data_IF_158014213658
#
_entry.id   IF_158014213658
#
_cell.length_a   1.000
_cell.length_b   1.000
_cell.length_c   1.000
_cell.angle_alpha   90.00
_cell.angle_beta   90.00
_cell.angle_gamma   90.00
#
_symmetry.space_group_name_H-M   'P 1'
#
loop_
_entity.id
_entity.type
_entity.pdbx_description
1 polymer ?
#
# COMPACT_ATOMS: atom_id res chain seq x y z
N UNK A 1 -38.42 -37.05 15.22
CA UNK A 1 -37.41 -36.16 14.39
C UNK A 1 -37.02 -34.98 14.95
N UNK A 2 -37.32 -35.01 16.62
CA UNK A 2 -37.41 -33.02 16.62
C UNK A 2 -36.43 -32.97 17.58
N UNK A 3 -35.88 -33.87 18.37
CA UNK A 3 -34.47 -33.50 19.37
C UNK A 3 -33.36 -33.06 18.98
N UNK A 4 -32.70 -33.88 18.02
CA UNK A 4 -31.56 -33.56 16.70
C UNK A 4 -31.76 -32.36 16.39
N UNK A 5 -33.01 -31.94 15.61
CA UNK A 5 -33.47 -31.00 15.25
C UNK A 5 -33.02 -29.47 16.31
N UNK A 6 -33.37 -29.59 17.45
CA UNK A 6 -33.52 -28.86 18.70
C UNK A 6 -32.12 -28.24 19.18
N UNK A 7 -31.66 -29.10 19.49
CA UNK A 7 -30.17 -29.59 19.54
C UNK A 7 -29.03 -28.48 18.26
N UNK A 8 -29.61 -28.71 17.34
CA UNK A 8 -28.64 -28.13 16.10
C UNK A 8 -29.31 -26.74 15.97
N UNK A 9 -30.61 -26.03 16.62
CA UNK A 9 -30.82 -24.85 16.14
C UNK A 9 -30.22 -24.52 17.68
N UNK A 10 -30.17 -24.85 19.14
CA UNK A 10 -29.67 -24.16 20.06
C UNK A 10 -28.26 -24.54 19.84
N UNK A 11 -27.11 -25.26 19.45
CA UNK A 11 -25.63 -24.62 19.46
C UNK A 11 -25.48 -23.72 18.49
N UNK A 12 -26.47 -23.29 17.37
CA UNK A 12 -26.47 -22.48 16.02
C UNK A 12 -26.69 -21.03 16.88
N UNK A 13 -27.95 -20.89 17.94
CA UNK A 13 -27.91 -19.83 18.15
C UNK A 13 -26.62 -19.39 19.94
N UNK A 14 -25.83 -20.50 20.23
CA UNK A 14 -25.02 -20.44 21.18
C UNK A 14 -23.67 -19.66 20.08
N UNK A 15 -23.34 -20.30 18.70
CA UNK A 15 -22.42 -20.23 18.28
C UNK A 15 -22.70 -18.35 17.59
N UNK A 16 -24.40 -18.28 17.33
CA UNK A 16 -24.85 -16.81 16.56
C UNK A 16 -24.09 -15.85 17.92
N UNK A 17 -24.49 -16.51 19.22
CA UNK A 17 -24.56 -15.23 20.59
C UNK A 17 -22.77 -14.95 20.87
N UNK A 18 -21.73 -16.32 20.70
CA UNK A 18 -20.51 -15.91 21.16
C UNK A 18 -20.10 -14.91 19.88
N UNK A 19 -20.12 -15.33 18.59
CA UNK A 19 -19.89 -14.10 17.45
C UNK A 19 -20.60 -12.88 17.84
N UNK A 20 -21.78 -13.09 18.44
CA UNK A 20 -22.59 -11.35 18.43
C UNK A 20 -21.32 -10.91 19.78
N UNK A 21 -21.27 -11.45 21.06
CA UNK A 21 -20.28 -11.14 22.25
C UNK A 21 -19.17 -11.01 21.89
N UNK A 22 -18.50 -11.43 20.92
CA UNK A 22 -17.06 -11.35 20.21
C UNK A 22 -16.65 -9.82 19.20
N UNK A 23 -17.88 -9.48 19.05
CA UNK A 23 -17.81 -8.55 17.96
C UNK A 23 -18.02 -7.29 18.85
N UNK A 24 -19.06 -7.41 19.68
CA UNK A 24 -19.38 -6.35 20.97
C UNK A 24 -18.11 -5.55 21.39
N UNK A 25 -17.24 -6.35 21.49
CA UNK A 25 -15.94 -6.25 22.35
C UNK A 25 -14.55 -5.19 21.69
N UNK A 26 -14.89 -5.41 20.34
CA UNK A 26 -14.41 -4.62 19.39
C UNK A 26 -14.68 -3.17 19.32
N UNK A 27 -15.77 -3.15 19.58
CA UNK A 27 -16.82 -1.53 19.54
C UNK A 27 -16.53 -0.50 20.67
N UNK A 28 -15.46 -1.23 21.33
CA UNK A 28 -15.50 0.18 22.55
C UNK A 28 -14.60 1.26 21.51
N UNK A 29 -15.28 2.77 21.89
CA UNK A 29 -14.48 3.83 21.21
C UNK A 29 -13.21 3.90 22.41
N UNK A 30 -11.87 3.47 22.27
CA UNK A 30 -11.14 3.74 22.68
C UNK A 30 -10.40 5.43 22.32
N UNK A 31 -10.11 6.46 23.29
CA UNK A 31 -9.86 7.79 23.05
C UNK A 31 -8.77 7.74 21.69
N UNK A 32 -8.77 8.62 20.59
CA UNK A 32 -8.54 8.77 19.63
C UNK A 32 -6.72 8.77 19.86
N UNK A 33 -5.81 7.71 19.74
CA UNK A 33 -4.64 7.47 19.98
C UNK A 33 -3.44 8.18 18.83
N UNK A 34 -2.78 8.89 18.82
CA UNK A 34 -1.66 9.16 17.79
C UNK A 34 -1.22 7.90 17.11
N UNK A 35 -0.92 7.00 17.73
CA UNK A 35 -0.54 5.56 16.97
C UNK A 35 -1.97 4.77 16.33
N UNK A 36 -3.22 4.94 17.04
CA UNK A 36 -4.11 4.26 16.29
C UNK A 36 -4.58 4.73 15.31
N UNK A 37 -4.11 6.09 14.99
CA UNK A 37 -4.33 6.91 13.66
C UNK A 37 -3.23 7.01 12.63
N UNK A 38 -2.00 6.76 12.95
CA UNK A 38 -0.91 6.43 12.54
C UNK A 38 -0.87 5.13 11.30
N UNK A 39 -1.30 4.29 12.42
CA UNK A 39 -1.79 2.89 12.15
C UNK A 39 -2.40 2.66 10.62
N UNK A 40 -2.92 3.82 10.16
CA UNK A 40 -4.29 3.97 9.31
C UNK A 40 -3.51 4.64 8.13
N UNK A 41 -2.87 5.36 8.43
CA UNK A 41 -1.91 5.82 7.36
C UNK A 41 -0.70 5.39 6.65
N UNK A 42 -0.32 5.10 5.33
CA UNK A 42 0.81 4.53 4.91
C UNK A 42 1.78 5.86 5.12
N UNK A 43 3.23 5.81 5.32
CA UNK A 43 4.00 6.81 4.85
C UNK A 43 4.32 7.11 3.68
N UNK A 44 4.30 7.68 2.72
CA UNK A 44 4.36 8.37 1.53
C UNK A 44 6.02 8.08 0.83
N UNK A 45 6.78 8.18 2.01
CA UNK A 45 8.48 8.16 1.76
C UNK A 45 9.12 6.51 2.38
N UNK A 46 7.91 6.13 2.46
CA UNK A 46 8.40 4.16 2.94
C UNK A 46 7.53 3.41 1.80
N UNK A 47 8.76 2.05 1.66
CA UNK A 47 8.18 1.15 0.68
C UNK A 47 6.84 0.20 1.76
N UNK A 48 5.90 1.10 1.61
CA UNK A 48 4.46 0.18 2.54
C UNK A 48 4.25 -0.04 3.29
N UNK A 49 5.38 0.86 4.92
CA UNK A 49 4.91 0.73 5.83
C UNK A 49 3.98 1.86 6.57
N UNK A 50 3.22 1.50 7.77
CA UNK A 50 2.40 2.40 8.38
C UNK A 50 2.97 3.74 8.91
N UNK A 51 2.77 4.89 9.11
CA UNK A 51 3.28 5.88 9.88
C UNK A 51 3.59 5.25 11.30
N UNK A 52 3.02 4.52 11.56
CA UNK A 52 2.46 4.27 13.48
C UNK A 52 4.28 3.39 13.30
N UNK A 53 4.70 2.81 12.48
CA UNK A 53 5.99 1.40 12.57
C UNK A 53 6.97 1.93 12.16
N UNK A 54 6.95 3.03 10.75
CA UNK A 54 7.87 3.45 10.02
C UNK A 54 8.74 4.65 11.06
N UNK A 55 10.26 4.31 10.86
CA UNK A 55 11.15 5.16 11.29
C UNK A 55 11.58 6.42 10.80
N UNK A 56 10.91 6.53 9.66
CA UNK A 56 11.91 7.41 8.73
C UNK A 56 11.15 8.84 9.16
N UNK A 57 11.96 10.28 9.10
CA UNK A 57 11.96 11.38 9.41
C UNK A 57 10.61 11.94 8.93
N UNK A 58 10.12 11.35 8.30
CA UNK A 58 8.48 12.36 7.57
C UNK A 58 7.81 11.23 7.94
N UNK A 59 7.66 9.83 8.50
CA UNK A 59 6.58 9.43 9.55
C UNK A 59 6.42 10.01 10.90
N UNK A 60 7.89 10.47 11.49
CA UNK A 60 8.11 11.29 12.22
C UNK A 60 7.60 12.55 12.41
N UNK A 61 7.24 13.59 11.29
CA UNK A 61 6.61 14.56 11.12
C UNK A 61 4.74 14.49 10.74
N UNK A 62 5.10 13.48 10.46
CA UNK A 62 3.61 12.54 10.41
C UNK A 62 2.95 12.51 11.91
N UNK A 63 3.46 11.72 12.32
CA UNK A 63 3.04 11.71 13.93
C UNK A 63 2.66 13.12 14.60
N UNK A 64 4.00 13.66 14.54
CA UNK A 64 4.10 15.40 15.18
C UNK A 64 1.96 16.01 14.63
N UNK A 65 1.88 15.65 13.41
CA UNK A 65 0.76 16.49 12.97
C UNK A 65 -0.02 15.98 13.72
N UNK A 66 -0.35 14.37 13.87
CA UNK A 66 -1.47 13.98 14.29
C UNK A 66 -1.77 13.92 15.77
N UNK A 67 -0.77 14.29 16.19
CA UNK A 67 -0.68 15.00 17.86
C UNK A 67 -0.90 16.54 18.35
N UNK A 68 -0.64 17.27 16.76
CA UNK A 68 -1.36 18.56 17.31
C UNK A 68 -2.64 18.72 16.75
N UNK A 69 -2.95 17.63 15.47
CA UNK A 69 -4.53 18.03 15.05
C UNK A 69 -5.60 17.26 16.22
N UNK A 70 -5.02 16.44 17.08
CA UNK A 70 -5.57 16.07 17.97
C UNK A 70 -5.96 16.63 19.24
N UNK A 71 -4.43 17.57 19.63
CA UNK A 71 -4.87 18.42 20.41
C UNK A 71 -5.07 19.92 20.39
N UNK A 72 -6.30 19.71 19.17
CA UNK A 72 -6.49 20.73 18.45
C UNK A 72 -7.91 20.72 18.19
N UNK A 73 -8.26 19.18 19.05
CA UNK A 73 -9.66 18.60 19.04
C UNK A 73 -10.24 17.92 17.83
N UNK A 74 -9.72 17.82 16.87
CA UNK A 74 -10.07 16.77 15.86
C UNK A 74 -10.13 15.71 16.11
N UNK A 75 -10.80 15.14 15.15
CA UNK A 75 -11.52 13.50 15.70
C UNK A 75 -10.55 12.71 14.41
N UNK A 76 -10.39 11.59 14.23
CA UNK A 76 -9.74 10.32 13.68
C UNK A 76 -10.29 10.98 11.95
N UNK A 77 -11.45 10.89 12.16
CA UNK A 77 -11.99 10.99 10.75
C UNK A 77 -11.41 12.36 9.69
N UNK A 78 -11.26 13.42 10.75
CA UNK A 78 -11.13 14.68 10.10
C UNK A 78 -9.53 14.64 9.94
N UNK A 79 -8.58 13.85 10.34
CA UNK A 79 -7.51 14.21 10.04
C UNK A 79 -6.93 13.02 8.95
N UNK A 80 -7.60 12.15 8.92
CA UNK A 80 -7.22 11.05 7.79
C UNK A 80 -7.73 11.53 6.62
N UNK A 81 -9.00 12.48 6.24
CA UNK A 81 -9.48 13.43 5.51
C UNK A 81 -8.10 14.48 5.27
N UNK A 82 -7.59 15.28 6.43
CA UNK A 82 -7.08 16.23 5.74
C UNK A 82 -5.36 15.29 5.26
N UNK A 83 -5.55 14.62 5.71
CA UNK A 83 -3.81 13.59 5.24
C UNK A 83 -4.63 13.23 3.71
N UNK A 84 -5.58 12.79 3.23
CA UNK A 84 -5.93 12.26 1.56
C UNK A 84 -6.28 13.60 0.98
N UNK A 85 -6.43 14.81 1.45
CA UNK A 85 -6.29 15.89 0.89
C UNK A 85 -5.58 16.23 0.16
N UNK A 86 -4.00 16.08 1.02
CA UNK A 86 -2.68 16.46 0.90
C UNK A 86 -1.63 14.93 0.54
N UNK A 87 -1.90 13.80 0.10
CA UNK A 87 -1.49 13.13 0.01
C UNK A 87 -2.12 12.51 -1.05
N UNK A 88 -3.32 12.31 -1.13
CA UNK A 88 -4.41 11.05 -1.93
C UNK A 88 -5.14 10.12 -1.19
N UNK A 89 -5.66 9.22 -1.65
CA UNK A 89 -6.36 8.38 -1.16
C UNK A 89 -5.68 7.10 -1.07
N UNK A 90 -4.48 7.07 -1.28
CA UNK A 90 -3.42 6.27 -1.33
C UNK A 90 -2.42 5.81 -0.09
N UNK A 91 -2.90 7.66 1.21
CA UNK A 91 -2.53 7.24 1.93
C UNK A 91 -2.92 6.63 3.41
N UNK A 92 -4.04 6.39 2.54
CA UNK A 92 -4.75 5.38 3.85
C UNK A 92 -4.77 3.64 3.58
N UNK A 93 -4.42 3.56 4.75
CA UNK A 93 -3.88 1.31 4.94
C UNK A 93 -5.12 0.71 4.07
N UNK A 94 -6.44 1.35 4.21
CA UNK A 94 -7.53 0.57 3.77
C UNK A 94 -8.60 1.84 3.78
N UNK A 95 -8.71 2.26 2.08
CA UNK A 95 -9.39 2.94 1.31
C UNK A 95 -10.73 2.68 1.30
N UNK A 96 -11.17 1.17 1.47
CA UNK A 96 -12.76 0.99 1.71
C UNK A 96 -13.76 1.61 2.90
N UNK A 97 -13.73 3.04 3.57
CA UNK A 97 -14.29 3.46 4.33
C UNK A 97 -15.13 4.71 3.36
N UNK A 98 -14.77 5.10 2.08
CA UNK A 98 -15.22 5.82 1.21
C UNK A 98 -16.73 5.34 0.69
N UNK A 99 -17.68 6.45 0.06
CA UNK A 99 -18.72 5.83 -0.58
C UNK A 99 -18.52 4.90 -1.49
N UNK A 100 -17.93 4.68 -2.19
CA UNK A 100 -17.40 3.77 -3.77
C UNK A 100 -17.26 2.69 -3.19
N UNK A 101 -16.29 2.22 -1.63
CA UNK A 101 -16.29 0.81 -1.46
C UNK A 101 -17.57 0.24 -0.74
N UNK A 102 -18.04 1.06 -0.18
CA UNK A 102 -19.49 0.19 -0.06
C UNK A 102 -20.41 -0.09 -1.42
N UNK A 103 -19.92 0.94 -2.49
CA UNK A 103 -21.16 0.41 -3.42
C UNK A 103 -20.39 -0.91 -4.35
N UNK A 104 -19.03 -1.13 -4.02
CA UNK A 104 -18.16 -2.46 -4.30
C UNK A 104 -19.48 -3.69 -3.42
N UNK A 105 -19.24 -3.74 -2.75
CA UNK A 105 -20.37 -4.72 -1.83
C UNK A 105 -21.85 -4.71 -1.88
N UNK A 106 -22.15 -3.69 -2.83
CA UNK A 106 -23.91 -3.52 -3.21
C UNK A 106 -23.97 -4.80 -4.18
N UNK A 107 -22.96 -5.02 -5.46
CA UNK A 107 -22.94 -6.14 -6.28
C UNK A 107 -23.10 -7.47 -5.59
N UNK A 108 -22.22 -7.99 -4.83
CA UNK A 108 -22.43 -9.42 -4.06
C UNK A 108 -23.70 -9.75 -3.53
N UNK A 109 -23.99 -8.74 -3.04
CA UNK A 109 -25.86 -8.88 -2.62
C UNK A 109 -26.75 -8.64 -3.13
N UNK A 110 -26.42 -8.04 -4.48
CA UNK A 110 -27.64 -7.88 -5.30
C UNK A 110 -27.69 -9.45 -5.99
N UNK A 111 -26.50 -9.52 -6.42
CA UNK A 111 -26.43 -11.24 -7.22
C UNK A 111 -26.80 -12.37 -6.22
N UNK A 112 -26.72 -12.15 -5.30
CA UNK A 112 -27.71 -13.36 -3.87
C UNK A 112 -28.92 -13.09 -4.08
N UNK A 113 -28.86 -11.96 -3.62
CA UNK A 113 -30.68 -11.88 -3.58
C UNK A 113 -31.67 -12.13 -4.81
N UNK A 114 -30.87 -11.64 -5.95
CA UNK A 114 -31.35 -12.35 -7.15
C UNK A 114 -31.30 -13.67 -7.32
N UNK A 115 -30.30 -14.62 -7.46
CA UNK A 115 -29.88 -15.97 -7.29
C UNK A 115 -31.30 -16.59 -6.16
N UNK A 116 -31.65 -15.67 -4.74
CA UNK A 116 -32.52 -16.40 -3.89
C UNK A 116 -33.71 -16.29 -4.76
N UNK A 117 -34.19 -15.16 -4.76
CA UNK A 117 -35.69 -14.76 -5.66
C UNK A 117 -36.04 -15.53 -6.55
N UNK A 118 -34.61 -15.76 -7.99
CA UNK A 118 -35.02 -17.06 -8.44
C UNK A 118 -35.32 -18.32 -7.99
N UNK A 119 -34.71 -18.88 -7.18
CA UNK A 119 -35.02 -20.29 -6.25
C UNK A 119 -36.38 -20.57 -5.79
N UNK A 120 -36.49 -19.34 -5.28
CA UNK A 120 -38.21 -19.69 -4.41
C UNK A 120 -39.15 -19.63 -5.21
N UNK A 121 -38.93 -18.36 -6.62
CA UNK A 121 -39.88 -18.94 -7.63
C UNK A 121 -39.90 -19.66 -8.41
N UNK A 122 -39.00 -20.49 -8.54
CA UNK A 122 -38.79 -21.88 -9.43
C UNK A 122 -39.23 -22.89 -8.08
N UNK A 123 -39.52 -22.90 -6.65
CA UNK A 123 -40.08 -23.42 -6.75
C UNK A 123 -41.51 -23.62 -5.86
N UNK A 124 -41.89 -22.48 -5.89
CA UNK A 124 -43.09 -21.74 -5.80
C UNK A 124 -43.73 -22.39 -7.71
N UNK A 125 -43.32 -22.52 -8.52
CA UNK A 125 -43.98 -22.56 -9.72
C UNK A 125 -43.97 -24.11 -9.58
N UNK A 126 -42.97 -25.15 -8.99
CA UNK A 126 -43.47 -26.31 -8.86
C UNK A 126 -44.36 -27.12 -7.91
N UNK A 127 -45.18 -26.68 -7.21
CA UNK A 127 -45.75 -26.46 -5.82
C UNK A 127 -47.48 -26.41 -6.27
N UNK A 128 -47.26 -24.86 -7.13
CA UNK A 128 -48.77 -24.87 -8.36
C UNK A 128 -49.10 -25.91 -9.41
N UNK A 129 -47.96 -26.52 -9.40
CA UNK A 129 -47.96 -27.78 -11.08
C UNK A 129 -48.64 -29.06 -10.00
N UNK A 130 -48.60 -29.34 -9.12
CA UNK A 130 -49.07 -30.74 -7.85
C UNK A 130 -50.54 -30.93 -7.81
N UNK A 131 -51.29 -30.18 -8.75
CA UNK A 131 -53.13 -30.10 -9.09
C UNK A 131 -53.74 -31.07 -10.05
N UNK A 132 -53.01 -32.00 -10.24
CA UNK A 132 -52.92 -32.79 -11.55
C UNK A 132 -52.96 -34.13 -10.97
N UNK A 133 -54.09 -35.17 -10.59
CA UNK A 133 -53.82 -36.59 -10.14
C UNK A 133 -53.46 -37.35 -11.66
N UNK A 134 -52.18 -37.85 -11.61
CA UNK A 134 -52.19 -39.07 -12.47
C UNK A 134 -50.78 -39.53 -12.20
N UNK A 135 -50.84 -41.20 -12.60
CA UNK A 135 -49.86 -41.81 -11.60
C UNK A 135 -48.57 -42.72 -12.31
N UNK A 136 -47.63 -42.65 -11.47
CA UNK A 136 -46.62 -43.42 -11.25
C UNK A 136 -45.13 -42.90 -11.34
N UNK A 137 -44.55 -42.78 -10.04
CA UNK A 137 -43.64 -42.39 -9.27
C UNK A 137 -42.08 -43.17 -10.10
N UNK A 138 -41.35 -42.61 -10.54
CA UNK A 138 -40.61 -43.46 -10.63
C UNK A 138 -39.24 -42.33 -9.43
N UNK A 139 -38.69 -43.30 -8.79
CA UNK A 139 -37.76 -42.44 -7.76
C UNK A 139 -36.23 -42.30 -8.23
N UNK A 140 -36.44 -41.01 -8.46
CA UNK A 140 -34.94 -40.79 -8.99
C UNK A 140 -34.32 -39.28 -8.50
N UNK A 141 -35.16 -38.28 -9.69
CA UNK A 141 -34.86 -37.11 -9.97
C UNK A 141 -34.62 -35.94 -8.56
N UNK A 142 -34.94 -36.00 -7.28
CA UNK A 142 -35.04 -35.38 -5.99
C UNK A 142 -33.41 -35.12 -5.56
N UNK A 143 -32.49 -36.32 -6.07
CA UNK A 143 -31.17 -36.54 -5.39
C UNK A 143 -30.11 -36.00 -5.95
N UNK A 144 -30.54 -35.68 -7.58
CA UNK A 144 -29.70 -35.04 -8.67
C UNK A 144 -29.68 -33.55 -7.95
N UNK A 145 -31.04 -33.11 -8.00
CA UNK A 145 -30.89 -31.58 -7.91
C UNK A 145 -30.44 -30.95 -6.62
N UNK A 146 -30.23 -31.41 -5.27
CA UNK A 146 -29.69 -31.45 -4.22
C UNK A 146 -27.83 -31.50 -4.25
N UNK A 147 -27.62 -32.58 -5.04
CA UNK A 147 -26.40 -32.78 -5.01
C UNK A 147 -26.11 -31.65 -5.83
N UNK A 148 -26.59 -31.08 -7.17
CA UNK A 148 -25.68 -29.85 -8.10
C UNK A 148 -25.55 -28.72 -7.02
N UNK A 149 -26.91 -28.65 -6.39
CA UNK A 149 -27.15 -26.92 -5.68
C UNK A 149 -26.08 -27.41 -4.59
N UNK A 150 -25.52 -28.10 -3.75
CA UNK A 150 -24.39 -28.33 -2.93
C UNK A 150 -23.27 -28.39 -3.39
N UNK A 151 -22.83 -28.45 -4.31
CA UNK A 151 -21.72 -28.82 -5.31
C UNK A 151 -21.58 -27.24 -5.67
N UNK A 152 -22.83 -26.34 -6.46
CA UNK A 152 -22.29 -25.13 -7.01
C UNK A 152 -22.01 -24.22 -5.16
N UNK A 153 -22.81 -24.41 -4.24
CA UNK A 153 -22.69 -23.75 -3.28
C UNK A 153 -21.15 -23.74 -2.39
N UNK A 154 -20.31 -25.62 -2.38
CA UNK A 154 -18.89 -25.75 -2.22
C UNK A 154 -17.88 -25.53 -3.46
N UNK A 155 -19.03 -25.15 -4.51
CA UNK A 155 -17.91 -24.58 -5.87
C UNK A 155 -17.65 -23.11 -5.27
N UNK A 156 -18.68 -22.68 -4.31
CA UNK A 156 -18.77 -20.93 -4.72
C UNK A 156 -17.76 -20.65 -2.95
N UNK A 157 -18.19 -21.52 -2.07
CA UNK A 157 -17.32 -21.22 -1.04
C UNK A 157 -15.25 -22.15 -1.42
N UNK A 158 -15.62 -22.51 -1.63
CA UNK A 158 -14.43 -22.92 -2.47
C UNK A 158 -13.21 -21.86 -3.06
N UNK A 159 -14.42 -21.10 -3.92
CA UNK A 159 -13.82 -20.05 -4.88
C UNK A 159 -13.61 -19.33 -3.82
N UNK A 160 -14.71 -18.54 -2.83
CA UNK A 160 -14.54 -17.70 -1.50
C UNK A 160 -13.07 -17.61 -1.08
N UNK A 161 -12.49 -19.04 -0.62
CA UNK A 161 -11.79 -19.76 0.22
C UNK A 161 -10.44 -19.55 -0.16
N UNK A 162 -10.21 -19.81 -1.77
CA UNK A 162 -9.04 -20.05 -2.36
C UNK A 162 -9.29 -18.88 -3.32
N UNK A 163 -9.90 -18.30 -3.72
CA UNK A 163 -9.56 -17.03 -4.36
C UNK A 163 -8.57 -16.16 -3.36
N UNK A 164 -7.24 -15.87 -4.31
CA UNK A 164 -6.39 -15.42 -3.90
C UNK A 164 -7.04 -13.96 -3.53
N UNK A 165 -7.07 -13.38 -2.24
CA UNK A 165 -7.90 -12.38 -1.79
C UNK A 165 -7.33 -10.99 -2.71
N UNK A 166 -8.19 -10.73 -3.73
CA UNK A 166 -7.21 -8.92 -4.40
C UNK A 166 -6.28 -9.81 -5.07
N UNK A 167 -6.35 -9.95 -6.33
CA UNK A 167 -5.76 -9.61 -7.31
C UNK A 167 -6.63 -7.88 -7.60
N UNK A 168 -5.67 -6.78 -6.57
CA UNK A 168 -5.43 -5.82 -7.51
C UNK A 168 -4.34 -5.99 -8.47
N UNK A 169 -4.82 -5.14 -9.72
CA UNK A 169 -4.11 -4.65 -10.91
C UNK A 169 -2.77 -4.90 -10.72
N UNK A 170 -1.97 -5.92 -10.26
CA UNK A 170 -0.55 -5.92 -10.61
C UNK A 170 0.02 -5.85 -11.86
N UNK A 171 -0.38 -4.52 -12.68
CA UNK A 171 0.34 -4.65 -13.90
C UNK A 171 1.77 -5.02 -13.83
N UNK A 172 2.28 -5.88 -14.17
CA UNK A 172 3.43 -6.41 -14.24
C UNK A 172 4.63 -5.37 -13.58
N UNK A 173 4.86 -5.77 -12.33
CA UNK A 173 6.16 -4.53 -11.52
C UNK A 173 6.83 -4.48 -12.64
N UNK A 174 7.04 -2.83 -12.94
CA UNK A 174 7.88 -2.44 -14.73
C UNK A 174 9.16 -2.81 -13.93
N UNK A 175 9.17 -3.70 -14.97
CA UNK A 175 11.15 -4.26 -14.59
C UNK A 175 11.94 -3.35 -13.94
N UNK A 176 12.18 -2.35 -14.42
CA UNK A 176 12.54 -1.01 -13.87
C UNK A 176 12.62 -0.92 -12.60
N UNK A 177 11.02 -0.91 -11.68
CA UNK A 177 10.60 -0.72 -10.74
C UNK A 177 11.62 -1.78 -9.68
N UNK A 178 11.65 -3.40 -10.35
CA UNK A 178 11.77 -4.25 -9.65
C UNK A 178 13.68 -4.08 -9.46
N UNK A 179 13.82 -3.64 -10.63
CA UNK A 179 15.65 -3.43 -10.60
C UNK A 179 16.08 -2.22 -9.66
N UNK A 180 15.14 -1.03 -9.57
CA UNK A 180 15.54 -0.01 -8.42
C UNK A 180 15.43 -0.59 -7.46
N UNK A 181 14.62 -1.27 -6.85
CA UNK A 181 14.27 -1.73 -5.36
C UNK A 181 15.38 -2.71 -5.10
N UNK A 182 15.83 -3.45 -5.98
CA UNK A 182 17.00 -4.66 -5.92
C UNK A 182 18.66 -3.33 -5.54
N UNK A 183 18.38 -2.69 -6.41
CA UNK A 183 19.76 -1.56 -6.64
C UNK A 183 19.71 -0.82 -5.24
N UNK A 184 18.55 -0.64 -4.48
CA UNK A 184 18.29 0.25 -3.55
C UNK A 184 18.45 -0.65 -1.81
N UNK A 185 18.35 -1.89 -2.15
CA UNK A 185 18.92 -2.89 -1.19
C UNK A 185 20.14 -3.42 -1.47
N UNK A 186 21.15 -3.00 -2.65
CA UNK A 186 22.37 -3.32 -2.42
C UNK A 186 23.16 -2.24 -1.80
N UNK A 187 22.44 -1.41 -2.02
CA UNK A 187 22.99 -0.12 -1.15
C UNK A 187 23.07 -0.03 -0.26
N UNK A 188 21.79 0.00 0.73
CA UNK A 188 21.65 -0.28 2.05
C UNK A 188 22.75 -1.90 2.79
N UNK A 189 22.80 -2.70 1.76
CA UNK A 189 23.65 -3.87 2.11
C UNK A 189 25.21 -3.48 1.91
N UNK A 190 25.71 -1.80 1.31
CA UNK A 190 27.05 -1.61 1.21
C UNK A 190 27.75 -1.76 0.00
N UNK A 191 27.22 -2.80 -1.19
CA UNK A 191 27.14 -3.33 -2.10
C UNK A 191 27.13 -2.40 -3.23
N UNK A 192 27.82 -1.22 -2.99
CA UNK A 192 27.45 0.14 -3.99
C UNK A 192 27.96 -0.53 -5.04
N UNK A 193 29.00 -1.07 -5.58
CA UNK A 193 29.75 -1.29 -6.94
C UNK A 193 28.15 -2.25 -7.68
N UNK A 194 27.61 -2.72 -7.59
CA UNK A 194 26.63 -3.75 -8.03
C UNK A 194 25.18 -2.92 -8.28
N UNK A 195 24.82 -1.99 -7.06
CA UNK A 195 24.08 -0.93 -7.23
C UNK A 195 24.40 -0.59 -8.02
N UNK A 196 25.53 0.07 -8.57
CA UNK A 196 25.46 1.15 -9.27
C UNK A 196 25.65 0.40 -11.19
N UNK A 197 25.98 -0.93 -11.36
CA UNK A 197 25.57 -2.15 -12.34
C UNK A 197 24.17 -1.59 -12.70
N UNK A 198 23.16 -1.81 -11.34
CA UNK A 198 21.96 -1.76 -11.25
C UNK A 198 21.03 -0.52 -12.36
N UNK A 199 21.95 0.79 -11.95
CA UNK A 199 21.58 1.87 -11.86
C UNK A 199 21.73 2.31 -13.29
N UNK A 200 22.67 1.78 -13.95
CA UNK A 200 23.28 2.24 -15.23
C UNK A 200 22.25 1.22 -16.02
N UNK A 201 22.13 -0.24 -16.10
CA UNK A 201 21.20 -0.93 -17.02
C UNK A 201 19.69 -0.11 -16.44
N UNK A 202 19.60 0.34 -15.76
CA UNK A 202 18.18 1.04 -15.39
C UNK A 202 18.11 1.99 -15.97
N UNK A 203 18.84 2.91 -16.55
CA UNK A 203 19.13 4.14 -17.18
C UNK A 203 19.39 3.90 -18.59
N UNK A 204 20.02 2.84 -18.88
CA UNK A 204 19.83 2.11 -20.22
C UNK A 204 18.05 1.75 -21.06
N UNK A 205 17.50 1.63 -20.22
CA UNK A 205 15.83 1.25 -20.53
C UNK A 205 15.14 2.63 -20.47
N UNK A 206 15.07 3.40 -19.34
CA UNK A 206 14.51 4.64 -19.41
C UNK A 206 15.77 5.98 -18.81
N UNK A 207 16.26 6.63 -19.49
CA UNK A 207 16.76 8.01 -19.20
C UNK A 207 16.14 8.34 -18.28
N UNK A 208 16.53 8.75 -17.06
CA UNK A 208 16.19 9.70 -16.19
C UNK A 208 17.01 10.18 -15.26
N UNK A 209 16.61 11.65 -14.87
CA UNK A 209 17.66 12.24 -14.11
C UNK A 209 17.76 12.30 -12.80
N UNK A 210 16.82 11.57 -11.92
CA UNK A 210 16.48 11.34 -10.17
C UNK A 210 17.60 9.63 -10.37
N UNK A 211 17.30 8.97 -11.11
CA UNK A 211 17.95 7.52 -11.06
C UNK A 211 19.96 8.58 -11.78
N UNK A 212 20.12 8.76 -12.55
CA UNK A 212 21.24 9.75 -12.47
C UNK A 212 22.43 10.03 -11.50
N UNK A 213 20.86 10.96 -10.72
CA UNK A 213 21.94 11.40 -9.20
C UNK A 213 21.59 10.81 -8.48
N UNK A 214 21.16 9.65 -8.38
CA UNK A 214 21.33 8.39 -7.01
C UNK A 214 23.13 7.77 -7.63
N UNK A 215 22.73 7.38 -8.72
CA UNK A 215 24.11 6.79 -9.61
C UNK A 215 25.23 7.26 -9.53
N UNK A 216 25.07 8.81 -9.21
CA UNK A 216 26.40 9.85 -9.17
C UNK A 216 27.01 9.49 -7.28
N UNK A 217 25.69 9.65 -6.66
CA UNK A 217 26.13 8.91 -5.13
C UNK A 217 26.62 7.91 -4.55
N UNK A 218 25.76 7.37 -5.57
CA UNK A 218 26.60 5.75 -5.24
C UNK A 218 28.22 5.51 -6.09
N UNK A 219 28.44 5.87 -6.63
CA UNK A 219 29.61 6.04 -7.80
C UNK A 219 30.74 6.77 -6.49
N UNK A 220 30.06 7.89 -5.72
CA UNK A 220 31.32 8.19 -5.11
C UNK A 220 31.70 7.42 -4.17
N UNK A 221 30.73 6.61 -3.46
CA UNK A 221 30.83 5.65 -2.71
C UNK A 221 31.29 4.29 -3.17
N UNK A 222 32.10 4.21 -4.42
CA UNK A 222 32.33 3.49 -5.26
C UNK A 222 33.79 3.64 -5.71
N UNK A 223 34.89 4.88 -4.97
CA UNK A 223 35.59 5.46 -5.31
C UNK A 223 35.75 5.97 -6.95
N UNK A 224 34.61 5.71 -7.74
CA UNK A 224 34.29 6.74 -8.65
C UNK A 224 34.34 7.83 -9.33
N UNK A 225 34.49 8.32 -8.27
CA UNK A 225 34.11 9.92 -8.20
C UNK A 225 34.83 11.12 -8.96
N UNK A 226 35.19 10.80 -10.55
CA UNK A 226 35.27 11.19 -11.89
C UNK A 226 34.51 11.08 -12.25
N UNK A 227 33.91 9.59 -12.91
CA UNK A 227 32.31 9.29 -13.13
C UNK A 227 31.04 10.04 -12.25
N UNK A 228 31.10 10.56 -11.16
CA UNK A 228 30.17 11.06 -10.64
C UNK A 228 29.79 12.26 -10.51
N UNK A 229 31.13 12.98 -10.94
CA UNK A 229 31.29 14.57 -11.19
C UNK A 229 30.43 14.64 -12.71
N UNK A 230 31.01 13.81 -13.39
CA UNK A 230 30.65 14.09 -14.79
C UNK A 230 28.79 13.74 -14.89
N UNK A 231 28.24 13.18 -14.41
CA UNK A 231 27.19 12.67 -14.12
C UNK A 231 26.33 13.87 -13.73
N UNK A 232 26.92 14.42 -12.41
CA UNK A 232 25.91 14.93 -11.63
C UNK A 232 26.11 16.67 -12.12
N UNK A 233 26.97 17.04 -12.73
CA UNK A 233 27.25 17.99 -13.47
C UNK A 233 26.46 18.35 -14.95
N UNK A 234 25.98 17.29 -15.34
CA UNK A 234 25.41 17.21 -16.84
C UNK A 234 23.58 16.96 -16.02
N UNK A 235 23.43 16.78 -15.04
CA UNK A 235 21.76 17.05 -14.41
C UNK A 235 22.09 18.40 -13.96
N UNK A 236 22.53 19.02 -13.38
CA UNK A 236 22.71 20.26 -12.34
C UNK A 236 22.98 21.63 -13.38
N UNK A 237 23.84 20.99 -14.43
CA UNK A 237 23.54 22.07 -15.81
C UNK A 237 22.14 22.60 -16.41
N UNK A 238 21.35 21.08 -16.75
CA UNK A 238 20.34 20.81 -17.60
C UNK A 238 18.84 21.46 -16.38
N UNK A 239 19.10 21.01 -15.15
CA UNK A 239 18.30 21.43 -14.04
C UNK A 239 18.79 22.41 -12.97
N UNK A 240 18.87 23.47 -13.39
CA UNK A 240 19.85 24.27 -11.90
C UNK A 240 19.24 24.66 -10.61
N UNK A 241 17.88 24.27 -10.76
CA UNK A 241 16.82 24.48 -9.38
C UNK A 241 17.08 23.28 -8.53
N UNK A 242 17.26 21.97 -9.18
CA UNK A 242 17.48 20.95 -8.42
C UNK A 242 18.90 20.82 -7.55
N UNK A 243 18.59 21.40 -6.37
CA UNK A 243 19.61 21.69 -5.07
C UNK A 243 20.35 20.06 -4.64
N UNK A 244 19.70 18.57 -5.08
CA UNK A 244 19.81 17.91 -4.87
C UNK A 244 20.90 17.53 -5.76
N UNK A 245 20.88 17.62 -7.24
CA UNK A 245 21.61 17.97 -7.91
C UNK A 245 23.12 18.55 -7.88
N UNK A 246 23.04 19.49 -7.55
CA UNK A 246 23.97 20.71 -6.84
C UNK A 246 24.45 20.33 -5.56
N UNK A 247 24.05 19.78 -4.48
CA UNK A 247 24.75 19.22 -3.08
C UNK A 247 25.58 18.26 -3.91
N UNK A 248 25.03 17.00 -4.88
CA UNK A 248 25.86 15.88 -5.23
C UNK A 248 26.87 16.07 -6.37
N UNK A 249 26.74 17.00 -6.97
CA UNK A 249 27.87 17.83 -7.74
C UNK A 249 28.87 17.79 -6.60
N UNK A 250 28.54 18.99 -5.60
CA UNK A 250 29.59 19.55 -4.98
C UNK A 250 30.24 18.19 -3.67
N UNK A 251 29.64 17.26 -3.44
CA UNK A 251 30.07 16.16 -2.66
C UNK A 251 31.53 15.32 -3.85
N UNK A 252 30.52 15.16 -4.78
CA UNK A 252 31.52 14.42 -6.52
C UNK A 252 32.63 15.10 -6.74
N UNK A 253 32.41 16.46 -6.68
CA UNK A 253 34.03 17.46 -6.96
C UNK A 253 34.95 17.38 -5.79
N UNK A 254 34.20 17.65 -4.58
CA UNK A 254 35.38 16.69 -3.34
C UNK A 254 35.65 15.85 -3.04
N UNK A 255 35.19 14.33 -3.78
CA UNK A 255 36.27 13.21 -3.28
C UNK A 255 37.07 13.41 -4.48
N UNK A 256 36.21 14.17 -5.56
CA UNK A 256 37.76 13.57 -6.83
C UNK A 256 38.91 14.57 -6.42
N UNK A 257 38.61 15.48 -5.63
CA UNK A 257 39.59 16.40 -5.07
C UNK A 257 39.48 17.93 -6.16
N UNK A 258 38.21 18.18 -6.80
CA UNK A 258 38.32 18.90 -7.59
C UNK A 258 38.30 20.43 -7.01
N UNK A 259 38.82 21.32 -6.99
CA UNK A 259 38.90 22.54 -6.03
C UNK A 259 37.22 23.59 -6.51
N UNK A 260 36.98 23.12 -7.19
CA UNK A 260 35.27 24.03 -7.63
C UNK A 260 34.66 23.53 -6.71
N UNK A 261 34.76 22.50 -5.99
CA UNK A 261 33.97 22.15 -4.98
C UNK A 261 33.20 22.77 -3.92
N UNK A 262 33.84 23.77 -3.30
CA UNK A 262 33.89 24.47 -2.22
C UNK A 262 32.87 26.04 -2.90
N UNK A 263 33.36 25.80 -4.16
CA UNK A 263 31.92 27.66 -4.55
C UNK A 263 30.60 26.53 -4.89
N UNK A 264 30.41 25.24 -5.38
CA UNK A 264 29.44 24.67 -5.60
C UNK A 264 28.76 24.02 -4.33
N UNK A 265 29.00 23.79 -3.27
CA UNK A 265 28.60 23.59 -2.03
C UNK A 265 28.17 25.20 -0.80
N UNK A 266 28.95 26.18 -1.28
CA UNK A 266 28.46 27.21 -0.82
C UNK A 266 27.06 27.86 -1.84
N UNK A 267 27.16 27.49 -3.05
CA UNK A 267 25.93 27.79 -3.92
C UNK A 267 25.15 27.36 -3.65
N UNK A 268 25.08 25.69 -3.35
CA UNK A 268 23.94 25.17 -2.25
C UNK A 268 23.36 25.82 -1.00
N UNK A 269 24.42 26.09 -0.28
CA UNK A 269 24.20 26.54 0.92
C UNK A 269 23.05 27.91 1.28
N UNK A 270 23.82 28.82 -0.17
CA UNK A 270 23.33 30.27 -0.08
C UNK A 270 21.53 29.72 -0.44
N UNK A 271 21.08 28.85 -1.51
CA UNK A 271 20.03 28.13 -1.96
C UNK A 271 18.94 27.91 -1.10
N UNK A 272 19.86 26.95 0.04
CA UNK A 272 19.08 25.87 1.20
C UNK A 272 19.46 25.52 2.26
N UNK A 273 19.53 26.90 2.90
CA UNK A 273 20.37 26.86 4.38
C UNK A 273 19.67 26.30 5.55
N UNK A 274 18.25 25.73 5.27
CA UNK A 274 17.75 25.07 6.38
C UNK A 274 17.61 23.44 5.61
N UNK A 275 18.03 23.07 4.76
CA UNK A 275 18.13 21.82 4.02
C UNK A 275 18.86 20.96 5.13
N UNK A 276 18.17 19.71 5.75
CA UNK A 276 19.05 18.59 6.54
C UNK A 276 20.54 18.35 6.35
N UNK A 277 21.15 18.73 5.25
CA UNK A 277 21.77 18.31 4.48
C UNK A 277 23.26 19.42 4.82
N UNK A 278 22.54 20.82 5.46
CA UNK A 278 23.31 22.48 5.29
C UNK A 278 24.21 22.10 6.64
N UNK A 279 23.65 21.70 7.38
CA UNK A 279 25.32 21.74 8.77
C UNK A 279 26.14 20.71 8.72
N UNK A 280 26.11 19.43 7.77
CA UNK A 280 27.04 18.43 7.26
C UNK A 280 27.75 19.45 6.45
N UNK A 281 27.19 20.07 4.74
CA UNK A 281 27.76 20.65 4.16
C UNK A 281 29.08 21.86 4.98
N UNK A 282 28.18 22.31 5.82
CA UNK A 282 29.36 23.40 6.78
C UNK A 282 30.29 22.73 7.35
N UNK A 283 30.07 21.70 7.81
CA UNK A 283 31.73 21.21 8.29
C UNK A 283 32.18 20.65 7.56
N UNK A 284 32.05 19.93 6.28
CA UNK A 284 32.34 19.92 5.36
C UNK A 284 33.50 20.83 4.67
N UNK A 285 33.24 22.23 4.32
CA UNK A 285 33.71 22.95 4.07
C UNK A 285 34.46 23.82 4.97
N UNK A 286 34.59 23.85 5.75
CA UNK A 286 35.74 23.97 7.69
C UNK A 286 36.68 23.42 7.53
N UNK A 287 36.42 21.79 7.19
CA UNK A 287 37.70 20.83 6.93
C UNK A 287 38.13 20.68 5.66
N UNK A 288 38.23 21.66 4.80
CA UNK A 288 39.07 21.32 3.47
C UNK A 288 40.24 23.08 3.83
#
# INVERSE_FOLDING_TARGET
MTVRRCLWWALLLALLATAAAGGWRSVRPEPPSVTAIAAQLRCPACQGESVAQSQSPTAAAMRDTIAQQLAAGRNAEQIQHWFVQRYGPDILVDPAHGPIGALLWLVPLATAALAGLLLVRARRRRVAQHDHPSPRRTPGTTRQYNLAATAVVLLVAVIAVTAPGGADDEAPADTLSTTLAVARSMEDAGRYAEAAGLYEDALRQRPDDRIRIRLAFTLIRCDRAGDAVTIARAVADREPADLQAVLVLGLAQRAAGDPAAADTLRRFLAAAPDDPSADQVRRLLAAS
#
